data_IF_969845043342
#
_entry.id   IF_969845043342
#
_cell.length_a   1.000
_cell.length_b   1.000
_cell.length_c   1.000
_cell.angle_alpha   90.00
_cell.angle_beta   90.00
_cell.angle_gamma   90.00
#
_symmetry.space_group_name_H-M   'P 1'
#
loop_
_entity.id
_entity.type
_entity.pdbx_description
1 polymer ?
#
# COMPACT_ATOMS: atom_id res chain seq x y z
N UNK A 1 -39.52 -0.46 -24.51
CA UNK A 1 -38.56 -1.57 -24.87
C UNK A 1 -37.92 -1.62 -23.54
N UNK A 2 -38.70 -2.43 -23.05
CA UNK A 2 -37.70 -2.58 -21.53
C UNK A 2 -38.13 -3.19 -20.16
N UNK A 3 -39.56 -4.30 -20.62
CA UNK A 3 -40.16 -5.36 -19.68
C UNK A 3 -39.20 -6.79 -19.75
N UNK A 4 -38.09 -7.02 -20.41
CA UNK A 4 -37.24 -8.10 -20.34
C UNK A 4 -36.12 -7.57 -19.07
N UNK A 5 -36.05 -6.19 -19.43
CA UNK A 5 -34.71 -5.54 -18.88
C UNK A 5 -34.87 -5.45 -17.54
N UNK A 6 -36.22 -5.32 -17.09
CA UNK A 6 -36.69 -4.45 -15.92
C UNK A 6 -37.29 -6.41 -15.36
N UNK A 7 -37.51 -7.38 -15.49
CA UNK A 7 -37.41 -8.10 -15.02
C UNK A 7 -36.60 -9.20 -14.49
N UNK A 8 -35.13 -8.62 -15.16
CA UNK A 8 -34.07 -9.23 -14.99
C UNK A 8 -33.40 -8.39 -14.13
N UNK A 9 -33.80 -6.82 -14.16
CA UNK A 9 -33.24 -5.91 -12.72
C UNK A 9 -33.90 -6.53 -11.62
N UNK A 10 -35.02 -6.92 -11.64
CA UNK A 10 -36.19 -6.73 -10.22
C UNK A 10 -35.72 -8.49 -10.34
N UNK A 11 -35.28 -9.52 -10.45
CA UNK A 11 -34.81 -10.73 -10.27
C UNK A 11 -33.35 -10.45 -9.51
N UNK A 12 -32.16 -9.79 -10.01
CA UNK A 12 -31.17 -9.08 -9.71
C UNK A 12 -31.05 -8.99 -8.51
N UNK A 13 -31.95 -7.68 -8.46
CA UNK A 13 -32.36 -7.12 -6.96
C UNK A 13 -32.77 -7.50 -5.79
N UNK A 14 -33.73 -8.44 -6.69
CA UNK A 14 -34.29 -10.02 -5.16
C UNK A 14 -33.39 -10.39 -4.62
N UNK A 15 -32.66 -11.40 -5.34
CA UNK A 15 -31.45 -12.12 -5.09
C UNK A 15 -30.10 -10.86 -4.69
N UNK A 16 -30.42 -10.19 -4.69
CA UNK A 16 -29.37 -9.15 -4.31
C UNK A 16 -29.69 -8.56 -2.28
N UNK A 17 -31.24 -8.88 -2.38
CA UNK A 17 -31.53 -8.54 -1.31
C UNK A 17 -31.12 -9.68 -0.05
N UNK A 18 -30.57 -10.68 -0.37
CA UNK A 18 -30.46 -11.65 0.87
C UNK A 18 -29.44 -10.98 1.32
N UNK A 19 -29.38 -11.44 3.00
CA UNK A 19 -28.17 -11.46 3.61
C UNK A 19 -26.84 -12.12 3.38
N UNK A 20 -25.80 -11.69 2.42
CA UNK A 20 -25.05 -12.64 2.15
C UNK A 20 -24.79 -12.68 0.92
N UNK A 21 -25.53 -12.17 0.40
CA UNK A 21 -26.04 -12.16 -1.30
C UNK A 21 -24.45 -12.28 -2.04
N UNK A 22 -23.49 -11.32 -1.45
CA UNK A 22 -22.27 -10.69 -2.24
C UNK A 22 -21.39 -11.04 -0.39
N UNK A 23 -20.63 -12.09 -1.08
CA UNK A 23 -19.45 -12.36 0.03
C UNK A 23 -17.94 -12.44 -0.62
N UNK A 24 -17.08 -11.25 -0.12
CA UNK A 24 -15.95 -10.77 -0.45
C UNK A 24 -14.99 -11.95 -0.01
N UNK A 25 -14.41 -12.38 -0.73
CA UNK A 25 -13.45 -13.41 -0.43
C UNK A 25 -12.37 -13.17 -1.33
N UNK A 26 -10.74 -13.67 -0.61
CA UNK A 26 -9.28 -13.09 -1.23
C UNK A 26 -9.40 -14.07 -2.41
N UNK A 27 -9.05 -14.26 -3.60
CA UNK A 27 -8.28 -14.41 -4.43
C UNK A 27 -7.73 -15.71 -4.46
N UNK A 28 -8.59 -16.93 -4.84
CA UNK A 28 -7.95 -18.17 -4.71
C UNK A 28 -7.01 -18.46 -5.11
N UNK A 29 -6.05 -19.56 -4.68
CA UNK A 29 -4.89 -19.82 -5.33
C UNK A 29 -5.06 -20.49 -6.55
N UNK A 30 -4.23 -20.41 -7.39
CA UNK A 30 -4.21 -21.58 -8.64
C UNK A 30 -4.44 -23.26 -8.14
N UNK A 31 -3.88 -23.30 -6.97
CA UNK A 31 -3.95 -25.31 -5.81
C UNK A 31 -5.56 -25.19 -6.23
N UNK A 32 -5.89 -23.84 -5.02
CA UNK A 32 -7.31 -24.28 -4.59
C UNK A 32 -7.92 -24.24 -5.90
N UNK A 33 -8.16 -23.39 -6.89
CA UNK A 33 -8.95 -23.85 -8.02
C UNK A 33 -8.64 -24.89 -8.81
N UNK A 34 -7.57 -25.56 -8.97
CA UNK A 34 -7.32 -26.81 -9.29
C UNK A 34 -7.97 -27.88 -8.98
N UNK A 35 -7.93 -27.64 -7.52
CA UNK A 35 -8.32 -28.96 -7.01
C UNK A 35 -9.56 -28.76 -6.74
N UNK A 36 -10.07 -27.89 -6.45
CA UNK A 36 -11.66 -27.52 -6.75
C UNK A 36 -12.51 -28.24 -8.20
N UNK A 37 -12.16 -27.66 -8.99
CA UNK A 37 -12.09 -27.90 -10.58
C UNK A 37 -12.29 -29.31 -10.88
N UNK A 38 -11.21 -29.99 -10.37
CA UNK A 38 -11.03 -31.53 -10.19
C UNK A 38 -11.91 -32.43 -9.29
N UNK A 39 -12.32 -31.80 -8.73
CA UNK A 39 -13.22 -32.44 -7.39
C UNK A 39 -14.71 -32.29 -8.10
N UNK A 40 -14.98 -31.07 -8.93
CA UNK A 40 -16.15 -30.74 -9.76
C UNK A 40 -16.44 -32.09 -10.70
N UNK A 41 -14.85 -32.13 -11.58
CA UNK A 41 -15.04 -33.10 -12.61
C UNK A 41 -15.15 -34.39 -12.21
N UNK A 42 -14.43 -34.97 -10.70
CA UNK A 42 -14.80 -36.25 -10.32
C UNK A 42 -16.09 -36.50 -9.95
N UNK A 43 -17.22 -35.38 -9.09
CA UNK A 43 -18.19 -35.29 -8.96
C UNK A 43 -19.16 -35.33 -10.14
N UNK A 44 -18.88 -34.79 -11.17
CA UNK A 44 -20.19 -34.75 -12.30
C UNK A 44 -19.93 -36.08 -13.36
N UNK A 45 -18.52 -36.43 -13.71
CA UNK A 45 -18.31 -37.25 -14.87
C UNK A 45 -18.99 -38.52 -14.64
N UNK A 46 -18.24 -39.04 -13.47
CA UNK A 46 -18.67 -40.80 -13.56
C UNK A 46 -20.11 -41.17 -13.15
N UNK A 47 -20.91 -41.63 -13.20
CA UNK A 47 -21.80 -42.19 -12.72
C UNK A 47 -21.91 -43.13 -11.63
N UNK A 48 -21.06 -43.63 -11.41
CA UNK A 48 -20.46 -44.54 -10.71
C UNK A 48 -20.57 -44.09 -8.97
N UNK A 49 -20.72 -44.85 -7.81
CA UNK A 49 -20.10 -44.43 -6.41
C UNK A 49 -18.66 -43.65 -6.33
N UNK A 50 -17.61 -43.59 -7.64
CA UNK A 50 -16.47 -42.85 -7.25
C UNK A 50 -16.24 -41.78 -7.76
N UNK A 51 -17.92 -41.05 -7.54
CA UNK A 51 -17.82 -39.79 -7.61
C UNK A 51 -17.64 -38.99 -5.87
N UNK A 52 -18.20 -39.73 -5.31
CA UNK A 52 -17.59 -39.62 -3.93
C UNK A 52 -16.31 -39.94 -3.28
N UNK A 53 -15.75 -40.07 -4.36
CA UNK A 53 -13.88 -39.45 -4.64
C UNK A 53 -13.76 -37.73 -4.18
N UNK A 54 -14.41 -37.20 -5.39
CA UNK A 54 -14.63 -35.62 -5.48
C UNK A 54 -14.60 -35.23 -4.01
N UNK A 55 -14.88 -36.08 -2.91
CA UNK A 55 -14.84 -35.29 -1.99
C UNK A 55 -12.85 -35.03 -1.35
N UNK A 56 -11.93 -35.28 -1.55
CA UNK A 56 -10.91 -35.57 -1.15
C UNK A 56 -10.40 -34.28 -2.11
N UNK A 57 -10.14 -33.99 -3.23
CA UNK A 57 -9.89 -32.61 -4.08
C UNK A 57 -10.53 -31.83 -3.59
N UNK A 58 -12.12 -31.62 -3.50
CA UNK A 58 -12.84 -30.41 -3.41
C UNK A 58 -12.47 -30.12 -1.56
N UNK A 59 -12.31 -31.42 -0.55
CA UNK A 59 -11.68 -30.96 0.71
C UNK A 59 -10.28 -30.05 0.69
N UNK A 60 -9.32 -30.93 -0.19
CA UNK A 60 -8.06 -30.48 -0.64
C UNK A 60 -7.87 -28.86 -0.80
N UNK A 61 -8.76 -28.52 -1.50
CA UNK A 61 -9.18 -27.22 -2.41
C UNK A 61 -9.77 -25.93 -1.59
N UNK A 62 -10.46 -26.44 -0.32
CA UNK A 62 -11.11 -26.22 0.12
C UNK A 62 -10.19 -25.53 1.24
N UNK A 63 -9.34 -26.59 1.66
CA UNK A 63 -8.31 -26.39 2.45
C UNK A 63 -7.01 -25.17 2.14
N UNK A 64 -6.57 -25.39 0.94
CA UNK A 64 -6.18 -24.55 -0.10
C UNK A 64 -6.16 -22.97 0.02
N UNK A 65 -7.68 -22.27 0.27
CA UNK A 65 -8.66 -21.42 0.58
C UNK A 65 -7.93 -20.93 1.54
N UNK A 66 -7.51 -21.26 3.31
CA UNK A 66 -7.65 -21.02 4.25
C UNK A 66 -5.75 -20.61 3.70
N UNK A 67 -5.13 -20.19 3.19
CA UNK A 67 -3.76 -19.66 2.86
C UNK A 67 -3.94 -18.86 1.89
N UNK A 68 -4.45 -17.90 1.16
CA UNK A 68 -4.71 -16.92 0.70
C UNK A 68 -3.04 -16.17 0.39
N UNK A 69 -3.12 -16.51 -0.74
CA UNK A 69 -1.27 -15.29 -1.51
C UNK A 69 -1.52 -13.90 -1.57
N UNK A 70 -1.41 -12.98 -0.50
CA UNK A 70 -1.75 -11.76 -0.56
C UNK A 70 -0.79 -10.77 -0.51
N UNK A 71 -0.61 -9.88 -0.99
CA UNK A 71 0.40 -9.21 -1.44
C UNK A 71 0.08 -7.74 -0.18
N UNK A 72 1.18 -7.16 0.48
CA UNK A 72 1.41 -6.45 1.27
C UNK A 72 1.33 -4.93 0.62
N UNK A 73 1.62 -4.84 -0.85
CA UNK A 73 1.62 -3.23 -1.65
C UNK A 73 1.24 -3.81 -2.50
N UNK A 74 0.05 -2.79 -3.24
CA UNK A 74 -0.40 -2.33 -4.40
C UNK A 74 0.35 -1.10 -4.69
N UNK A 75 0.65 -0.94 -5.91
CA UNK A 75 0.82 0.46 -6.52
C UNK A 75 0.27 0.93 -8.01
N UNK A 76 -0.58 2.09 -7.62
CA UNK A 76 -0.54 2.56 -9.15
C UNK A 76 0.30 2.25 -10.59
N UNK A 77 -0.07 1.70 -11.18
CA UNK A 77 0.59 2.22 -12.82
C UNK A 77 1.41 3.06 -13.08
N UNK A 78 0.83 4.37 -12.55
CA UNK A 78 1.52 5.25 -12.71
C UNK A 78 1.83 6.28 -11.24
N UNK A 79 1.76 5.29 -10.63
CA UNK A 79 1.65 5.83 -8.99
C UNK A 79 1.28 6.95 -8.58
N UNK A 80 -0.05 7.10 -8.61
CA UNK A 80 -0.77 7.94 -8.55
C UNK A 80 -1.05 7.87 -7.19
N UNK A 81 -1.30 6.15 -6.77
CA UNK A 81 -0.85 6.20 -4.87
C UNK A 81 -0.39 4.32 -5.02
N UNK A 82 -1.07 4.27 -3.66
CA UNK A 82 -0.81 2.84 -3.34
C UNK A 82 -1.68 2.34 -2.49
N UNK A 83 -1.87 1.36 -2.12
CA UNK A 83 -2.48 -0.05 -0.99
C UNK A 83 -1.33 -0.46 -0.66
N UNK A 84 -1.70 0.01 0.74
CA UNK A 84 -0.32 -0.77 2.06
C UNK A 84 -0.98 -1.64 3.10
N UNK A 85 -0.76 -2.89 3.13
CA UNK A 85 -1.37 -3.75 4.35
C UNK A 85 -0.44 -3.13 5.87
N UNK A 86 -1.47 -2.37 6.74
CA UNK A 86 -1.05 -1.99 7.86
C UNK A 86 -0.97 -3.13 8.85
N UNK A 87 -0.71 -2.73 10.13
CA UNK A 87 -0.59 -3.68 11.25
C UNK A 87 -1.65 -4.78 11.49
N UNK A 88 -3.03 -4.09 11.27
CA UNK A 88 -4.03 -4.47 11.78
C UNK A 88 -4.75 -5.57 10.58
N UNK A 89 -3.54 -5.82 9.37
CA UNK A 89 -3.71 -6.60 8.49
C UNK A 89 -4.79 -6.11 7.34
N UNK A 90 -5.32 -5.21 7.17
CA UNK A 90 -6.15 -4.45 6.43
C UNK A 90 -5.58 -3.53 5.56
N UNK A 91 -5.63 -3.70 4.66
CA UNK A 91 -5.49 -2.30 3.22
C UNK A 91 -5.72 -0.76 3.83
N UNK A 92 -4.36 0.17 3.58
CA UNK A 92 -4.84 1.71 3.39
C UNK A 92 -4.20 2.18 2.59
N UNK A 93 -4.60 3.53 2.20
CA UNK A 93 -4.57 3.92 0.82
C UNK A 93 -3.29 5.23 1.37
N UNK A 94 -2.00 5.40 0.49
CA UNK A 94 -1.68 6.53 0.25
C UNK A 94 -2.00 7.47 -1.34
N UNK A 95 -1.69 8.32 -1.24
CA UNK A 95 -1.90 8.89 -2.40
C UNK A 95 -2.87 9.60 -2.98
N UNK A 96 -3.14 9.46 -4.00
CA UNK A 96 -4.43 9.59 -4.70
C UNK A 96 -4.72 8.65 -5.83
N UNK A 97 -5.00 7.50 -5.85
CA UNK A 97 -5.36 6.50 -6.54
C UNK A 97 -6.94 6.43 -7.15
N UNK A 98 -7.21 6.18 -8.16
CA UNK A 98 -8.41 6.28 -8.64
C UNK A 98 -9.82 5.59 -7.85
N UNK A 99 -10.68 5.65 -7.73
CA UNK A 99 -12.37 4.35 -7.24
C UNK A 99 -11.77 3.31 -7.52
N UNK A 100 -11.83 3.20 -9.34
CA UNK A 100 -11.68 2.15 -10.41
C UNK A 100 -10.95 1.45 -9.01
N UNK A 101 -9.54 1.90 -9.27
CA UNK A 101 -8.30 0.98 -8.96
C UNK A 101 -8.03 0.86 -7.43
N UNK A 102 -9.05 1.66 -6.57
CA UNK A 102 -8.88 1.40 -5.59
C UNK A 102 -10.28 -0.10 -4.91
N UNK A 103 -11.37 0.23 -5.81
CA UNK A 103 -12.06 -1.10 -5.85
C UNK A 103 -11.46 -2.10 -5.97
N UNK A 104 -10.53 -2.15 -7.08
CA UNK A 104 -9.82 -3.66 -7.32
C UNK A 104 -9.27 -4.14 -6.33
N UNK A 105 -8.13 -3.30 -5.83
CA UNK A 105 -7.16 -3.47 -4.71
C UNK A 105 -8.07 -4.18 -3.60
N UNK A 106 -9.01 -3.42 -2.84
CA UNK A 106 -10.30 -4.05 -2.02
C UNK A 106 -10.63 -5.59 -2.66
N UNK A 107 -11.02 -5.74 -3.46
CA UNK A 107 -11.71 -6.64 -4.08
C UNK A 107 -10.29 -7.96 -4.33
N UNK A 108 -9.62 -7.46 -5.20
CA UNK A 108 -8.63 -8.62 -5.11
C UNK A 108 -7.71 -9.21 -3.16
N UNK A 109 -7.59 -7.80 -2.24
CA UNK A 109 -7.44 -8.12 -1.17
C UNK A 109 -8.63 -9.45 -0.32
N UNK A 110 -9.79 -9.55 -1.12
CA UNK A 110 -10.70 -9.84 -0.02
C UNK A 110 -11.72 -8.85 0.86
N UNK A 111 -11.68 -7.59 0.70
CA UNK A 111 -11.59 -6.31 1.67
C UNK A 111 -12.99 -6.09 1.04
N UNK A 112 -13.96 -6.18 2.04
CA UNK A 112 -15.48 -5.47 1.57
C UNK A 112 -16.17 -4.20 2.22
N UNK A 113 -14.48 -3.25 2.28
CA UNK A 113 -15.22 -2.00 2.01
C UNK A 113 -15.39 -0.97 1.08
N UNK A 114 -15.88 -0.32 0.98
CA UNK A 114 -16.36 0.93 -0.09
C UNK A 114 -15.08 1.45 -0.09
N UNK A 115 -14.81 2.33 -1.33
CA UNK A 115 -13.69 2.88 -1.44
C UNK A 115 -13.75 4.20 -0.90
N UNK A 116 -14.71 5.15 -0.30
CA UNK A 116 -15.35 5.84 0.21
C UNK A 116 -15.20 5.69 2.31
N UNK A 117 -14.79 4.27 2.19
CA UNK A 117 -14.62 4.47 3.33
C UNK A 117 -13.25 5.52 4.19
N UNK A 118 -13.34 6.34 5.06
CA UNK A 118 -12.64 7.22 5.73
C UNK A 118 -11.74 5.85 6.86
N UNK A 119 -11.97 4.94 7.03
CA UNK A 119 -10.67 3.98 7.48
C UNK A 119 -9.52 3.40 6.85
N UNK A 120 -9.66 3.75 5.51
CA UNK A 120 -8.61 3.52 4.53
C UNK A 120 -7.56 4.58 4.30
N UNK A 121 -7.78 5.59 5.35
CA UNK A 121 -6.80 6.57 4.98
C UNK A 121 -6.61 6.72 6.93
N UNK A 122 -6.89 6.02 7.65
CA UNK A 122 -6.48 6.48 9.20
C UNK A 122 -4.99 6.00 9.35
N UNK A 123 -4.63 5.02 8.93
CA UNK A 123 -3.47 4.56 9.24
C UNK A 123 -2.06 5.33 8.49
N UNK A 124 -2.40 6.04 7.14
CA UNK A 124 -1.43 6.90 6.55
C UNK A 124 -1.35 7.85 7.09
N UNK A 125 -0.25 8.34 7.08
CA UNK A 125 0.29 9.77 8.09
C UNK A 125 0.42 10.54 6.80
N UNK A 126 -0.17 11.42 6.07
CA UNK A 126 0.15 12.29 4.98
C UNK A 126 0.38 13.41 5.35
N UNK A 127 0.91 13.92 4.62
CA UNK A 127 0.90 15.56 4.16
C UNK A 127 1.22 16.27 3.14
N UNK A 128 1.55 17.51 2.50
CA UNK A 128 1.55 17.84 1.70
C UNK A 128 2.64 17.02 0.65
N UNK A 129 3.63 17.23 1.43
CA UNK A 129 4.89 16.01 0.78
C UNK A 129 5.29 15.08 0.26
N UNK A 130 4.27 14.06 1.13
CA UNK A 130 4.24 13.00 1.12
C UNK A 130 3.18 12.19 2.24
N UNK A 131 3.03 10.38 2.15
CA UNK A 131 2.35 9.79 3.24
C UNK A 131 3.68 9.02 3.27
N UNK A 132 3.82 8.86 4.50
CA UNK A 132 4.26 7.55 5.29
C UNK A 132 3.36 6.19 6.22
N UNK A 133 3.50 5.36 6.23
CA UNK A 133 3.01 4.02 6.69
C UNK A 133 4.11 3.30 7.15
N UNK A 134 3.46 2.54 7.94
CA UNK A 134 4.37 0.98 8.83
C UNK A 134 3.77 -0.15 7.86
N UNK A 135 4.28 -0.90 7.57
CA UNK A 135 3.26 -2.02 7.04
C UNK A 135 3.45 -2.90 8.41
N UNK A 136 2.70 -4.46 8.11
CA UNK A 136 2.39 -5.45 8.58
C UNK A 136 3.28 -5.79 9.61
N UNK A 137 4.90 -5.96 8.90
CA UNK A 137 5.58 -6.56 8.74
C UNK A 137 7.14 -5.74 9.95
N UNK A 138 6.72 -4.61 10.09
CA UNK A 138 6.90 -3.21 10.60
C UNK A 138 7.47 -2.40 9.52
N UNK A 139 8.00 -2.96 8.37
CA UNK A 139 8.54 -2.00 7.62
C UNK A 139 8.10 -0.55 7.39
N UNK A 140 9.06 0.52 7.28
CA UNK A 140 8.71 2.00 7.08
C UNK A 140 8.22 2.21 5.64
N UNK A 141 7.41 2.33 4.74
CA UNK A 141 7.08 2.85 3.39
C UNK A 141 6.69 3.98 3.52
N UNK A 142 7.60 5.21 2.35
CA UNK A 142 7.08 6.07 2.69
C UNK A 142 6.61 6.63 0.39
N UNK A 143 5.36 7.23 0.79
CA UNK A 143 5.07 7.37 -0.52
C UNK A 143 5.41 9.13 -0.57
N UNK A 144 6.18 9.23 -1.93
CA UNK A 144 6.85 10.56 -2.06
C UNK A 144 6.17 10.76 -2.96
N UNK A 145 5.66 12.25 -2.95
CA UNK A 145 4.73 13.23 -3.81
C UNK A 145 5.86 14.44 -4.25
N UNK A 146 6.43 15.12 -3.54
CA UNK A 146 7.35 16.29 -3.62
C UNK A 146 8.99 16.14 -3.80
N UNK A 147 9.92 16.61 -4.05
CA UNK A 147 10.94 16.57 -4.08
C UNK A 147 11.64 16.51 -2.88
N UNK A 148 11.21 17.85 -2.13
CA UNK A 148 11.12 17.95 -0.69
C UNK A 148 11.04 17.11 0.23
N UNK A 149 10.69 15.83 -0.04
CA UNK A 149 10.25 14.84 1.03
C UNK A 149 11.22 13.75 0.74
N UNK A 150 12.26 13.81 -0.51
CA UNK A 150 13.27 12.86 -0.31
C UNK A 150 14.32 12.73 0.25
N UNK A 151 14.74 13.93 1.17
CA UNK A 151 16.18 13.86 1.89
C UNK A 151 15.81 12.88 3.26
N UNK A 152 14.40 13.29 3.93
CA UNK A 152 14.51 12.61 4.92
C UNK A 152 13.55 11.29 4.71
N UNK A 153 12.58 11.04 3.70
CA UNK A 153 11.95 9.49 3.71
C UNK A 153 13.07 8.90 3.14
N UNK A 154 14.32 9.30 2.43
CA UNK A 154 15.28 8.31 1.96
C UNK A 154 16.08 7.65 3.24
N UNK A 155 16.56 8.80 4.12
CA UNK A 155 17.27 8.21 5.27
C UNK A 155 16.21 7.53 6.56
N UNK A 156 14.51 7.74 6.18
CA UNK A 156 13.96 7.19 7.21
C UNK A 156 13.14 6.10 6.99
N UNK A 157 13.04 5.93 5.78
CA UNK A 157 12.12 4.22 5.22
C UNK A 157 12.78 3.39 4.43
N UNK A 158 12.23 2.07 4.68
CA UNK A 158 13.14 0.96 4.26
C UNK A 158 12.49 0.74 2.48
N UNK A 159 11.30 1.27 2.19
CA UNK A 159 11.06 1.05 0.59
C UNK A 159 10.23 2.53 0.49
N UNK A 160 10.62 3.22 -0.99
CA UNK A 160 10.17 4.35 -1.48
C UNK A 160 9.11 4.20 -2.67
N UNK A 161 8.17 4.37 -2.46
CA UNK A 161 7.15 4.30 -4.03
C UNK A 161 7.36 5.43 -4.16
N UNK A 162 7.53 6.51 -5.62
CA UNK A 162 7.07 7.72 -5.96
C UNK A 162 6.71 7.67 -7.62
N UNK A 163 5.93 8.78 -7.71
CA UNK A 163 6.09 8.79 -9.48
C UNK A 163 6.96 9.87 -9.76
N UNK A 164 7.83 10.43 -9.23
CA UNK A 164 8.91 11.21 -9.06
C UNK A 164 10.00 10.34 -9.86
N UNK A 165 11.41 11.05 -10.20
CA UNK A 165 12.26 10.54 -10.76
C UNK A 165 13.25 10.60 -9.03
N UNK A 166 13.71 9.53 -8.64
CA UNK A 166 14.65 9.07 -7.09
C UNK A 166 15.92 10.06 -7.41
N UNK A 167 16.08 11.07 -6.68
CA UNK A 167 17.75 11.35 -7.08
C UNK A 167 18.51 10.44 -6.34
N UNK A 168 20.15 10.48 -7.37
CA UNK A 168 21.12 9.17 -6.72
C UNK A 168 21.42 9.32 -5.73
N UNK A 169 21.48 10.73 -4.64
CA UNK A 169 22.01 10.59 -2.98
C UNK A 169 20.80 9.72 -2.35
N UNK A 170 19.41 8.77 -2.75
CA UNK A 170 18.56 8.25 -2.30
C UNK A 170 18.97 6.74 -2.21
N UNK A 171 19.80 6.43 -1.31
CA UNK A 171 20.41 4.96 -1.51
C UNK A 171 19.90 4.00 -0.36
N UNK A 172 18.73 3.63 -1.19
CA UNK A 172 17.98 2.57 -0.25
C UNK A 172 17.67 1.16 -0.84
N UNK A 173 18.06 0.02 -0.14
CA UNK A 173 17.39 -1.00 -1.00
C UNK A 173 16.54 -1.77 -2.00
N UNK A 174 15.47 -0.71 -1.72
CA UNK A 174 14.45 -0.67 -2.87
C UNK A 174 13.59 0.63 -3.21
N UNK A 175 13.35 0.72 -4.19
CA UNK A 175 12.93 2.47 -4.97
C UNK A 175 12.71 2.06 -5.65
N UNK A 176 11.04 2.62 -5.73
CA UNK A 176 9.98 2.47 -6.72
C UNK A 176 9.59 3.86 -7.55
N UNK A 177 10.48 4.29 -8.17
CA UNK A 177 10.28 5.68 -8.51
C UNK A 177 10.10 5.18 -9.97
N UNK A 178 9.65 6.62 -10.57
CA UNK A 178 8.70 6.95 -11.48
C UNK A 178 9.31 6.46 -13.04
N UNK A 179 10.75 6.24 -13.10
CA UNK A 179 11.28 5.17 -14.13
C UNK A 179 10.78 3.83 -14.00
N UNK A 180 11.25 3.68 -12.79
CA UNK A 180 10.78 1.92 -12.46
C UNK A 180 9.54 1.47 -12.94
N UNK A 181 8.30 2.91 -12.26
CA UNK A 181 6.86 2.13 -12.31
C UNK A 181 6.80 2.12 -14.03
N UNK A 182 7.50 3.03 -14.87
CA UNK A 182 7.26 2.82 -16.14
C UNK A 182 7.70 1.83 -17.00
N UNK A 183 8.36 0.77 -16.69
CA UNK A 183 8.91 -0.10 -16.91
C UNK A 183 8.57 -1.25 -16.60
N UNK A 184 7.57 -1.00 -15.30
CA UNK A 184 7.40 -2.60 -14.82
C UNK A 184 4.99 -2.51 -14.86
N UNK A 185 5.02 -1.14 -15.01
CA UNK A 185 3.86 -0.64 -14.86
C UNK A 185 2.92 -0.95 -13.09
N UNK A 186 1.98 -1.68 -13.82
CA UNK A 186 1.02 -1.94 -12.03
C UNK A 186 1.67 -2.70 -11.59
N UNK A 187 2.05 -2.50 -9.90
CA UNK A 187 3.47 -3.55 -9.15
C UNK A 187 2.58 -3.81 -8.16
N UNK A 188 2.93 -5.02 -7.49
CA UNK A 188 2.45 -5.37 -6.10
C UNK A 188 3.72 -6.11 -5.37
N UNK A 189 4.07 -5.51 -4.14
CA UNK A 189 5.16 -6.29 -3.47
C UNK A 189 4.25 -7.26 -2.23
N UNK A 190 5.40 -8.25 -2.04
CA UNK A 190 5.17 -9.05 -1.10
C UNK A 190 6.50 -9.10 -0.22
N UNK A 191 6.51 -8.93 0.98
CA UNK A 191 7.55 -8.67 2.04
C UNK A 191 7.47 -10.13 2.88
N UNK A 192 8.69 -10.73 2.33
CA UNK A 192 9.03 -12.04 3.62
C UNK A 192 10.02 -11.19 4.07
N UNK A 193 10.64 -12.62 4.93
CA UNK A 193 11.55 -11.90 5.92
C UNK A 193 13.06 -11.20 5.20
N UNK A 194 13.59 -11.93 4.51
CA UNK A 194 14.91 -11.53 3.60
C UNK A 194 14.65 -11.43 2.29
N UNK A 195 13.33 -11.37 2.27
CA UNK A 195 13.22 -11.28 0.03
C UNK A 195 11.78 -10.40 0.29
N UNK A 196 12.23 -9.29 -0.96
CA UNK A 196 10.80 -8.95 -1.60
C UNK A 196 10.58 -9.43 -2.72
N UNK A 197 9.07 -10.36 -3.06
CA UNK A 197 8.55 -10.69 -4.39
C UNK A 197 8.06 -9.37 -5.06
N UNK A 198 8.71 -8.94 -5.55
CA UNK A 198 7.90 -7.74 -7.08
C UNK A 198 7.13 -8.48 -7.79
N UNK A 199 5.91 -8.22 -8.08
CA UNK A 199 4.85 -8.92 -9.14
C UNK A 199 4.63 -7.77 -9.93
N UNK A 200 5.12 -7.58 -11.31
CA UNK A 200 4.78 -6.37 -12.05
C UNK A 200 4.06 -6.79 -13.09
N UNK A 201 3.00 -5.86 -13.77
CA UNK A 201 2.62 -6.46 -15.27
C UNK A 201 3.10 -6.42 -16.72
N UNK A 202 4.35 -5.74 -17.06
CA UNK A 202 5.52 -5.85 -17.82
C UNK A 202 6.44 -6.79 -17.24
N UNK A 203 7.10 -6.70 -16.40
CA UNK A 203 8.53 -7.64 -15.74
C UNK A 203 8.14 -9.16 -15.60
N UNK A 204 6.61 -9.00 -14.66
CA UNK A 204 6.51 -10.27 -14.01
C UNK A 204 7.05 -10.67 -12.94
N UNK A 205 7.25 -11.70 -12.65
CA UNK A 205 7.79 -11.98 -11.08
C UNK A 205 9.12 -11.91 -10.97
N UNK A 206 9.48 -10.68 -10.20
CA UNK A 206 10.89 -10.57 -9.61
C UNK A 206 11.16 -10.98 -8.35
N UNK A 207 12.42 -11.70 -7.84
CA UNK A 207 12.32 -11.93 -6.66
C UNK A 207 13.66 -11.46 -6.05
N UNK A 208 13.71 -10.18 -5.20
CA UNK A 208 14.71 -9.66 -5.18
C UNK A 208 15.38 -9.99 -3.20
N UNK A 209 16.57 -10.41 -3.11
CA UNK A 209 17.45 -10.23 -1.46
C UNK A 209 16.91 -8.75 -0.86
N UNK A 210 16.68 -9.07 0.34
CA UNK A 210 16.69 -7.66 1.07
C UNK A 210 17.75 -7.74 1.88
N UNK A 211 18.79 -6.65 1.53
CA UNK A 211 19.93 -6.35 2.82
C UNK A 211 19.11 -6.16 3.87
N UNK A 212 19.29 -7.01 4.81
CA UNK A 212 18.98 -7.34 6.15
C UNK A 212 19.22 -6.51 7.03
N UNK A 213 18.18 -5.77 8.01
CA UNK A 213 18.55 -4.32 9.07
C UNK A 213 18.22 -3.19 8.68
N UNK A 214 17.61 -2.63 7.78
CA UNK A 214 17.18 -1.08 8.64
C UNK A 214 15.86 -1.16 9.19
N UNK A 215 15.83 -2.08 10.65
CA UNK A 215 15.05 -1.41 11.57
C UNK A 215 15.20 -0.49 12.41
N UNK A 216 14.33 0.43 11.29
CA UNK A 216 14.42 1.94 11.83
C UNK A 216 13.88 1.81 12.83
N UNK A 217 14.06 1.69 14.23
CA UNK A 217 13.93 1.79 15.57
C UNK A 217 12.96 3.30 15.39
N UNK A 218 11.58 3.34 15.48
CA UNK A 218 10.67 3.96 15.52
C UNK A 218 10.54 4.60 16.99
N UNK A 219 11.92 5.02 17.29
CA UNK A 219 11.66 6.10 18.38
C UNK A 219 10.56 7.06 18.80
N UNK A 220 10.47 7.27 19.76
CA UNK A 220 9.44 7.69 20.41
C UNK A 220 9.12 9.36 20.16
N UNK A 221 7.73 9.61 20.82
CA UNK A 221 7.16 10.96 20.61
C UNK A 221 8.39 12.30 20.27
N UNK A 222 7.59 13.21 19.73
CA UNK A 222 9.34 14.34 19.28
C UNK A 222 9.71 15.02 21.38
N UNK A 223 11.14 14.41 21.22
CA UNK A 223 11.14 15.06 22.74
C UNK A 223 11.39 16.53 22.54
N UNK A 224 10.08 17.16 23.46
CA UNK A 224 9.96 18.30 24.12
C UNK A 224 11.51 18.88 24.44
N UNK A 225 11.31 19.39 23.39
CA UNK A 225 12.81 20.62 23.22
C UNK A 225 12.96 21.31 24.25
N UNK A 226 13.92 20.52 25.48
CA UNK A 226 14.18 21.43 26.73
C UNK A 226 14.53 22.98 25.86
N UNK A 227 13.86 24.07 26.66
CA UNK A 227 13.96 25.45 26.49
C UNK A 227 15.53 25.73 26.76
N UNK A 228 16.05 25.99 25.21
CA UNK A 228 17.20 26.48 26.00
C UNK A 228 16.81 27.75 25.97
N UNK A 229 17.96 28.35 27.57
CA UNK A 229 17.94 29.18 28.52
C UNK A 229 18.57 29.91 27.22
N UNK A 230 17.67 31.42 27.09
CA UNK A 230 18.64 32.68 25.97
C UNK A 230 19.67 32.60 26.82
N UNK A 231 21.10 32.51 26.17
CA UNK A 231 22.28 33.71 26.49
C UNK A 231 21.70 35.15 26.30
N UNK A 232 22.22 35.38 27.80
CA UNK A 232 22.26 37.26 27.98
C UNK A 232 23.14 37.62 27.05
N UNK A 233 22.06 38.07 25.91
CA UNK A 233 23.58 39.53 25.09
C UNK A 233 24.03 40.33 25.54
N UNK A 234 25.31 40.28 25.36
CA UNK A 234 26.21 41.60 26.04
C UNK A 234 25.82 42.97 25.18
N UNK A 235 26.03 43.44 25.98
CA UNK A 235 25.09 44.91 26.12
C UNK A 235 26.30 45.57 24.74
N UNK A 236 26.01 45.72 23.83
CA UNK A 236 26.98 46.62 22.48
C UNK A 236 26.83 48.45 23.00
N UNK A 237 28.33 49.00 23.97
CA UNK A 237 28.09 50.14 23.63
C UNK A 237 28.16 50.36 22.55
N UNK A 238 27.07 51.31 22.27
CA UNK A 238 27.56 52.51 21.09
C UNK A 238 27.89 53.49 21.21
N UNK A 239 28.98 53.72 20.94
CA UNK A 239 29.76 55.44 20.74
C UNK A 239 28.79 56.48 20.49
N UNK A 240 28.85 57.78 21.19
CA UNK A 240 28.31 58.51 20.94
C UNK A 240 28.81 59.60 20.21
N UNK A 241 27.92 59.39 18.88
CA UNK A 241 28.71 60.25 17.38
C UNK A 241 29.00 61.71 18.13
N UNK A 242 30.16 62.18 18.81
CA UNK A 242 30.53 63.51 18.05
C UNK A 242 29.88 64.64 16.75
N UNK A 243 28.88 65.43 16.97
CA UNK A 243 28.25 66.36 16.36
C UNK A 243 29.08 67.57 16.45
N UNK A 244 30.30 67.57 15.83
CA UNK A 244 30.82 68.78 15.42
C UNK A 244 29.81 69.52 14.72
N UNK A 245 29.68 70.84 15.35
CA UNK A 245 29.16 72.44 14.52
C UNK A 245 30.26 72.98 14.64
N UNK A 246 30.79 72.89 12.64
CA UNK A 246 31.68 73.50 12.78
C UNK A 246 30.69 74.84 11.85
N UNK A 247 30.99 75.87 12.46
CA UNK A 247 30.58 77.59 11.97
C UNK A 247 30.50 77.73 10.68
N UNK A 248 29.99 78.04 10.09
CA UNK A 248 29.98 79.07 8.19
C UNK A 248 28.92 79.96 8.19
N UNK A 249 28.99 81.07 8.80
CA UNK A 249 28.35 82.60 7.85
C UNK A 249 26.82 83.45 8.63
#
# INVERSE_FOLDING_TARGET
MGAAVEQVLAVSAWVGSFSGSTMVVPALSIGALAFLSLGLLILTIPASPLRWMALLPAGMGLAFTSVPDRHDVFIDREGAGAAIRGAQGQLALVGRPSDFVTEQWLRADGDGRNVDDASLRREARCGTAGCVMVAADGRRIAFVQDYAAFEEDCRRANVIVTRLQAPPTCRLPFVLDGKALKERGATTLRFGPDKIEVTSVRKGHEVMTWPGDRSIQIGGAPAQGRPRAARPVPEQDLPEDEVSTDELD
#
